data_IF_850546153811
#
_entry.id   IF_850546153811
#
_cell.length_a   1.000
_cell.length_b   1.000
_cell.length_c   1.000
_cell.angle_alpha   90.00
_cell.angle_beta   90.00
_cell.angle_gamma   90.00
#
_symmetry.space_group_name_H-M   'P 1'
#
loop_
_entity.id
_entity.type
_entity.pdbx_description
1 polymer ?
#
# COMPACT_ATOMS: atom_id res chain seq x y z
N UNK A 1 35.60 15.46 -2.54
CA UNK A 1 34.12 15.10 -1.72
C UNK A 1 34.41 16.03 -0.33
N UNK A 2 35.61 16.05 0.50
CA UNK A 2 35.91 16.52 1.71
C UNK A 2 35.71 18.13 1.41
N UNK A 3 35.35 19.30 0.41
CA UNK A 3 34.96 20.50 0.00
C UNK A 3 33.50 20.65 0.16
N UNK A 4 32.68 19.54 -0.76
CA UNK A 4 31.05 19.45 -0.19
C UNK A 4 30.66 18.96 0.64
N UNK A 5 31.02 18.45 1.24
CA UNK A 5 30.78 17.95 2.78
C UNK A 5 31.00 19.23 4.09
N UNK A 6 32.02 19.72 3.85
CA UNK A 6 32.48 21.20 4.59
C UNK A 6 31.29 22.17 4.07
N UNK A 7 30.94 22.94 2.82
CA UNK A 7 29.72 23.34 2.33
C UNK A 7 28.54 23.29 2.48
N UNK A 8 28.06 22.30 2.49
CA UNK A 8 27.16 21.20 3.33
C UNK A 8 26.69 21.68 4.80
N UNK A 9 28.12 21.41 5.23
CA UNK A 9 27.52 21.73 7.02
C UNK A 9 27.47 23.01 7.37
N UNK A 10 28.39 23.76 6.45
CA UNK A 10 28.11 25.52 6.95
C UNK A 10 27.14 25.88 6.60
N UNK A 11 26.10 25.91 5.18
CA UNK A 11 24.57 25.86 5.47
C UNK A 11 23.72 25.41 6.22
N UNK A 12 23.98 24.19 6.52
CA UNK A 12 22.96 23.60 7.94
C UNK A 12 23.62 24.10 9.53
N UNK A 13 24.78 24.64 9.10
CA UNK A 13 25.19 25.65 10.85
C UNK A 13 24.81 26.86 10.65
N UNK A 14 24.62 27.10 9.30
CA UNK A 14 24.01 29.01 9.40
C UNK A 14 22.37 28.53 8.99
N UNK A 15 21.97 27.91 9.06
CA UNK A 15 20.45 27.77 9.10
C UNK A 15 20.09 27.67 10.59
N UNK A 16 20.89 26.69 11.21
CA UNK A 16 20.48 26.44 12.57
C UNK A 16 21.27 27.78 13.60
N UNK A 17 22.07 28.63 13.01
CA UNK A 17 22.53 30.02 13.99
C UNK A 17 21.75 30.82 13.56
N UNK A 18 20.40 31.38 12.38
CA UNK A 18 19.48 31.90 12.48
C UNK A 18 18.16 32.00 13.41
N UNK A 19 18.18 30.67 14.00
CA UNK A 19 16.89 30.43 14.88
C UNK A 19 16.82 30.18 16.37
N UNK A 20 16.89 31.31 17.05
CA UNK A 20 17.25 31.29 18.28
C UNK A 20 15.52 31.26 18.82
N UNK A 21 14.53 30.34 18.51
CA UNK A 21 13.71 29.97 19.10
C UNK A 21 13.06 28.70 19.05
N UNK A 22 12.85 27.51 19.78
CA UNK A 22 13.03 26.16 19.81
C UNK A 22 11.58 26.24 18.22
N UNK A 23 11.01 26.86 18.27
CA UNK A 23 9.53 26.31 17.24
C UNK A 23 10.49 26.56 15.85
N UNK A 24 11.49 27.44 15.73
CA UNK A 24 11.76 27.82 14.12
C UNK A 24 13.03 26.59 13.68
N UNK A 25 13.79 25.97 15.02
CA UNK A 25 14.60 24.99 14.88
C UNK A 25 13.78 23.51 14.42
N UNK A 26 12.68 23.29 14.75
CA UNK A 26 11.46 22.16 14.37
C UNK A 26 11.39 22.49 12.75
N UNK A 27 10.70 23.31 12.27
CA UNK A 27 10.58 23.71 11.18
C UNK A 27 11.57 23.34 10.25
N UNK A 28 12.73 23.54 10.88
CA UNK A 28 13.96 23.75 9.48
C UNK A 28 14.22 22.04 9.49
N UNK A 29 13.85 21.35 10.63
CA UNK A 29 14.64 20.20 10.86
C UNK A 29 13.53 19.18 9.65
N UNK A 30 11.95 19.45 9.87
CA UNK A 30 11.05 18.77 8.80
C UNK A 30 11.34 19.18 7.52
N UNK A 31 11.87 20.31 6.64
CA UNK A 31 12.35 20.62 5.84
C UNK A 31 13.66 20.06 4.51
N UNK A 32 14.24 19.25 5.95
CA UNK A 32 15.42 18.38 5.52
C UNK A 32 15.33 17.01 4.97
N UNK A 33 15.65 16.37 3.90
CA UNK A 33 16.08 15.73 3.42
C UNK A 33 16.46 14.23 3.94
N UNK A 34 16.28 12.88 3.98
CA UNK A 34 16.23 11.81 5.19
C UNK A 34 18.51 12.02 5.31
N UNK A 35 19.14 12.00 3.62
CA UNK A 35 20.59 12.40 3.56
C UNK A 35 20.98 13.09 5.24
N UNK A 36 19.71 14.48 4.95
CA UNK A 36 20.61 15.78 5.39
C UNK A 36 20.22 15.33 6.60
N UNK A 37 19.19 15.08 7.38
CA UNK A 37 18.79 14.33 8.55
C UNK A 37 19.69 13.27 9.21
N UNK A 38 20.33 12.54 8.12
CA UNK A 38 21.26 11.59 8.72
C UNK A 38 22.50 12.21 9.55
N UNK A 39 23.19 12.89 8.20
CA UNK A 39 24.47 13.92 8.39
C UNK A 39 24.21 14.74 9.85
N UNK A 40 22.92 14.94 10.07
CA UNK A 40 22.79 15.87 11.45
C UNK A 40 22.44 15.32 12.71
N UNK A 41 21.82 13.90 12.71
CA UNK A 41 21.97 13.36 13.38
C UNK A 41 23.53 12.66 13.72
N UNK A 42 24.25 12.46 13.21
CA UNK A 42 25.53 11.75 13.24
C UNK A 42 26.45 12.58 13.82
N UNK A 43 26.38 14.02 13.88
CA UNK A 43 26.99 15.00 14.64
C UNK A 43 26.38 15.35 16.16
N UNK A 44 25.09 14.62 16.31
CA UNK A 44 24.56 14.99 17.44
C UNK A 44 25.02 13.95 18.40
N UNK A 45 24.71 12.45 17.94
CA UNK A 45 25.45 11.26 18.39
C UNK A 45 26.77 10.97 18.55
N UNK A 46 27.31 11.61 18.02
CA UNK A 46 28.89 12.06 17.86
C UNK A 46 29.13 12.97 19.49
N UNK A 47 28.42 13.83 20.05
CA UNK A 47 28.39 14.70 21.28
C UNK A 47 27.59 13.89 22.56
N UNK A 48 26.41 13.20 21.86
CA UNK A 48 26.00 12.31 23.12
C UNK A 48 25.83 11.17 22.53
N UNK A 49 26.75 9.87 22.53
CA UNK A 49 26.52 8.87 21.92
C UNK A 49 25.23 7.56 22.87
N UNK A 50 25.10 8.40 24.04
CA UNK A 50 24.20 7.35 24.67
C UNK A 50 22.73 7.74 24.49
N UNK A 51 22.52 8.69 23.73
CA UNK A 51 20.87 9.24 23.56
C UNK A 51 19.87 8.46 22.96
N UNK A 52 19.38 7.78 23.40
CA UNK A 52 18.63 6.67 23.52
C UNK A 52 17.82 7.19 22.16
N UNK A 53 17.26 8.53 22.25
CA UNK A 53 16.11 9.27 21.35
C UNK A 53 17.22 9.80 19.72
N UNK A 54 18.20 9.74 20.01
CA UNK A 54 18.87 10.00 18.87
C UNK A 54 19.35 9.15 18.02
N UNK A 55 19.61 7.81 18.80
CA UNK A 55 19.91 6.61 18.17
C UNK A 55 18.46 6.10 17.85
N UNK A 56 17.18 5.72 18.37
CA UNK A 56 15.72 5.80 17.66
C UNK A 56 15.73 6.55 16.71
N UNK A 57 15.68 8.00 16.23
CA UNK A 57 15.65 8.74 14.94
C UNK A 57 16.65 8.42 14.11
N UNK A 58 17.72 8.23 14.35
CA UNK A 58 18.61 7.70 13.06
C UNK A 58 18.31 6.40 12.74
N UNK A 59 18.03 5.30 13.44
CA UNK A 59 17.35 4.62 12.96
C UNK A 59 15.82 4.80 12.00
N UNK A 60 15.03 5.44 12.73
CA UNK A 60 13.71 5.55 11.70
C UNK A 60 14.37 6.24 10.75
N UNK A 61 15.46 7.19 10.23
CA UNK A 61 16.06 7.80 9.04
C UNK A 61 16.43 6.75 8.36
N UNK A 62 17.34 5.82 8.68
CA UNK A 62 17.71 5.01 8.00
C UNK A 62 17.27 3.89 7.55
N UNK A 63 16.03 3.24 7.80
CA UNK A 63 14.64 2.75 7.55
C UNK A 63 14.09 3.21 6.43
N UNK A 64 14.13 4.09 6.42
CA UNK A 64 13.28 5.81 5.40
C UNK A 64 14.66 5.47 4.25
N UNK A 65 15.53 5.52 4.09
CA UNK A 65 16.66 5.31 3.27
C UNK A 65 16.80 3.97 3.09
N UNK A 66 16.56 2.76 3.50
CA UNK A 66 16.25 1.71 2.86
C UNK A 66 17.60 1.02 3.32
N UNK A 67 17.88 0.99 4.79
CA UNK A 67 19.37 0.97 5.24
C UNK A 67 18.93 0.07 6.61
N UNK A 68 18.09 -1.14 6.97
CA UNK A 68 17.65 -2.02 8.07
C UNK A 68 18.88 -2.24 8.61
N UNK A 69 19.79 -2.62 8.35
CA UNK A 69 20.84 -3.25 9.09
C UNK A 69 21.08 -2.69 9.99
N UNK A 70 21.71 -1.18 9.63
CA UNK A 70 22.40 -0.19 9.98
C UNK A 70 21.08 0.32 10.94
N UNK A 71 19.78 0.85 10.91
CA UNK A 71 18.88 0.75 11.41
C UNK A 71 19.05 -0.22 12.90
N UNK A 72 19.00 -1.45 12.06
CA UNK A 72 18.74 -2.58 13.54
C UNK A 72 19.72 -2.45 14.83
N UNK A 73 20.55 -2.23 14.08
CA UNK A 73 22.32 -1.52 15.64
C UNK A 73 21.71 -0.70 16.01
N UNK A 74 21.40 0.71 15.71
CA UNK A 74 21.10 1.77 16.55
C UNK A 74 19.73 1.68 17.47
N UNK A 75 18.64 0.75 16.61
CA UNK A 75 17.42 0.38 17.62
C UNK A 75 17.56 -0.30 18.85
N UNK A 76 18.66 -1.40 18.54
CA UNK A 76 19.50 -1.96 19.60
C UNK A 76 19.51 -1.91 21.11
N UNK A 77 20.89 -0.72 20.16
CA UNK A 77 21.33 0.38 21.48
C UNK A 77 19.69 1.27 22.19
N UNK A 78 19.10 1.59 21.52
CA UNK A 78 18.39 2.46 21.84
C UNK A 78 17.07 1.31 22.98
N UNK A 79 17.22 0.94 22.52
CA UNK A 79 16.07 -0.12 23.68
C UNK A 79 17.30 -0.99 24.60
N UNK A 80 18.24 -1.07 24.61
CA UNK A 80 19.36 -1.52 25.36
C UNK A 80 19.18 -0.19 27.19
N UNK A 81 19.03 0.72 26.36
CA UNK A 81 19.41 1.94 27.16
C UNK A 81 17.98 2.29 27.90
N UNK A 82 16.99 2.13 27.05
CA UNK A 82 15.18 2.25 27.31
C UNK A 82 14.67 1.47 27.17
N UNK A 83 14.53 -0.17 27.81
CA UNK A 83 14.05 -1.16 27.57
C UNK A 83 12.30 -0.91 27.70
N UNK A 84 12.02 0.29 28.35
CA UNK A 84 10.35 0.28 29.06
C UNK A 84 9.57 0.90 27.84
N UNK A 85 10.24 1.32 27.05
CA UNK A 85 10.29 2.41 25.93
C UNK A 85 9.17 1.71 24.85
N UNK A 86 7.85 2.06 25.03
CA UNK A 86 7.38 0.72 23.77
C UNK A 86 7.80 1.30 22.56
N UNK A 87 7.81 2.68 22.11
CA UNK A 87 8.11 3.23 20.82
C UNK A 87 9.59 2.78 20.31
N UNK A 88 10.07 2.62 20.93
CA UNK A 88 11.03 1.87 20.26
C UNK A 88 11.15 0.12 20.20
N UNK A 89 9.93 -0.05 20.61
CA UNK A 89 10.10 -1.68 20.20
C UNK A 89 9.15 -2.12 19.16
N UNK A 90 8.26 -0.87 18.91
CA UNK A 90 7.32 -0.68 17.58
C UNK A 90 8.03 -0.25 16.53
N UNK A 91 9.46 0.63 16.46
CA UNK A 91 10.14 0.74 15.51
C UNK A 91 11.07 -0.60 15.46
N UNK A 92 11.78 -0.70 16.72
CA UNK A 92 12.71 -2.61 16.11
C UNK A 92 11.88 -3.48 15.38
N UNK A 93 10.47 -3.67 15.68
CA UNK A 93 9.62 -4.70 14.97
C UNK A 93 9.34 -4.51 13.41
N UNK A 94 9.45 -3.12 12.82
CA UNK A 94 9.34 -2.36 11.52
C UNK A 94 10.81 -2.75 11.18
N UNK A 95 11.74 -2.75 11.88
CA UNK A 95 12.82 -2.64 10.91
C UNK A 95 13.56 -4.34 11.24
N UNK A 96 12.86 -4.89 11.76
CA UNK A 96 12.68 -6.82 11.40
C UNK A 96 12.00 -6.84 10.55
N UNK A 97 10.98 -6.47 10.31
CA UNK A 97 10.00 -6.85 8.67
C UNK A 97 10.91 -6.58 7.75
N UNK A 98 11.57 -5.13 7.65
CA UNK A 98 12.51 -4.65 6.88
C UNK A 98 13.87 -5.64 6.35
N UNK A 99 13.75 -6.41 7.55
CA UNK A 99 14.74 -7.30 7.57
C UNK A 99 14.64 -8.40 6.99
N UNK A 100 13.10 -8.74 6.61
CA UNK A 100 13.01 -10.06 6.17
C UNK A 100 12.13 -10.97 7.38
N UNK A 101 12.84 -10.23 8.57
CA UNK A 101 12.43 -11.39 9.76
C UNK A 101 10.81 -10.89 10.76
N UNK A 102 10.32 -11.75 9.98
CA UNK A 102 9.02 -11.82 10.46
C UNK A 102 8.88 -12.40 12.14
N UNK A 103 9.43 -13.05 12.35
CA UNK A 103 9.19 -13.99 13.62
C UNK A 103 9.36 -13.55 14.57
N UNK A 104 11.14 -12.46 14.83
CA UNK A 104 11.53 -11.33 15.46
C UNK A 104 10.58 -10.38 15.64
N UNK A 105 10.09 -9.91 14.31
CA UNK A 105 9.28 -8.88 14.64
C UNK A 105 7.56 -8.85 15.75
N UNK A 106 7.13 -10.41 15.27
CA UNK A 106 6.13 -10.80 15.79
C UNK A 106 6.41 -10.61 17.45
N UNK A 107 7.50 -11.61 17.91
CA UNK A 107 8.13 -11.55 19.36
C UNK A 107 8.00 -10.16 19.84
N UNK A 108 8.86 -9.26 18.88
CA UNK A 108 9.05 -8.17 19.63
C UNK A 108 8.02 -7.05 19.94
N UNK A 109 6.81 -7.26 18.88
CA UNK A 109 5.57 -6.55 18.50
C UNK A 109 4.72 -7.27 20.25
N UNK A 110 4.67 -8.67 20.57
CA UNK A 110 4.28 -9.31 21.28
C UNK A 110 4.92 -8.66 23.02
N UNK A 111 5.93 -8.20 22.99
CA UNK A 111 6.68 -7.91 24.28
C UNK A 111 5.78 -6.40 24.31
N UNK A 112 6.03 -5.07 23.10
CA UNK A 112 5.42 -4.02 23.45
C UNK A 112 3.78 -4.01 23.78
N UNK A 113 3.24 -5.16 23.69
CA UNK A 113 2.32 -5.43 23.82
C UNK A 113 1.82 -5.43 25.21
N UNK A 114 2.27 -6.13 25.79
CA UNK A 114 2.80 -7.11 26.99
C UNK A 114 2.97 -5.57 28.29
N UNK A 115 3.94 -4.71 26.92
CA UNK A 115 3.96 -3.37 28.11
C UNK A 115 2.58 -2.15 27.98
N UNK A 116 2.15 -2.60 26.79
CA UNK A 116 1.08 -1.46 26.42
C UNK A 116 -0.34 -2.15 25.84
N UNK A 117 -0.80 -2.91 26.41
CA UNK A 117 -1.74 -3.75 26.06
C UNK A 117 -3.00 -2.62 25.37
N UNK A 118 -3.10 -1.50 25.16
CA UNK A 118 -4.07 -0.72 24.73
C UNK A 118 -3.45 0.17 23.89
N UNK A 119 -2.03 0.78 24.02
CA UNK A 119 -1.22 1.06 22.46
C UNK A 119 -2.04 0.81 21.05
N UNK A 120 -2.57 1.64 20.85
CA UNK A 120 -3.13 2.17 19.52
C UNK A 120 -1.93 1.31 18.68
N UNK A 121 -1.02 2.12 18.30
CA UNK A 121 0.06 2.30 17.81
C UNK A 121 0.58 0.06 17.46
N UNK A 122 0.85 -0.24 18.66
CA UNK A 122 0.88 -1.51 18.81
C UNK A 122 -0.21 -2.27 18.19
N UNK A 123 -1.57 -1.67 18.71
CA UNK A 123 -2.61 -3.16 18.08
C UNK A 123 -2.67 -2.51 16.91
N UNK A 124 -2.35 -1.35 16.64
CA UNK A 124 -2.51 -1.33 14.48
C UNK A 124 -1.62 -2.57 13.91
N UNK A 125 -0.54 -2.79 14.21
CA UNK A 125 0.85 -3.74 13.66
C UNK A 125 0.68 -5.07 14.04
N UNK A 126 0.24 -4.83 15.45
CA UNK A 126 -0.23 -6.43 15.55
C UNK A 126 -1.37 -7.06 14.33
N UNK A 127 -2.25 -6.16 14.35
CA UNK A 127 -3.83 -6.48 13.56
C UNK A 127 -3.05 -6.73 12.25
N UNK A 128 -1.81 -5.92 11.49
CA UNK A 128 -1.36 -5.87 9.99
C UNK A 128 -0.11 -7.19 10.13
N UNK A 129 0.32 -7.37 10.74
CA UNK A 129 1.05 -8.43 11.35
C UNK A 129 0.19 -9.90 11.21
N UNK A 130 -0.61 -9.52 11.74
CA UNK A 130 -1.73 -11.12 11.94
C UNK A 130 -2.33 -11.28 10.45
N UNK A 131 -2.67 -10.27 10.03
CA UNK A 131 -3.33 -10.21 8.71
C UNK A 131 -2.55 -10.65 7.76
N UNK A 132 -1.15 -10.27 7.28
CA UNK A 132 -0.29 -10.92 6.77
C UNK A 132 0.06 -12.42 6.83
N UNK A 133 -0.03 -12.35 8.32
CA UNK A 133 0.33 -14.09 8.93
C UNK A 133 -0.90 -14.68 7.98
N UNK A 134 -2.14 -14.26 7.49
CA UNK A 134 -3.80 -15.43 7.81
C UNK A 134 -4.26 -15.35 8.63
N UNK A 135 -4.20 -15.02 10.33
CA UNK A 135 -4.58 -15.06 11.62
C UNK A 135 -5.78 -14.37 11.24
N UNK A 136 -6.36 -14.46 10.71
CA UNK A 136 -8.43 -13.25 10.51
C UNK A 136 -8.56 -12.91 11.85
N UNK A 137 -8.76 -13.61 12.76
CA UNK A 137 -9.24 -13.98 13.95
C UNK A 137 -8.25 -12.91 15.04
N UNK A 138 -7.40 -12.87 15.07
CA UNK A 138 -6.27 -12.20 15.90
C UNK A 138 -6.24 -11.00 15.33
N UNK A 139 -6.03 -10.86 13.80
CA UNK A 139 -6.21 -9.35 13.47
C UNK A 139 -7.54 -8.59 13.79
N UNK A 140 -8.58 -9.24 13.49
CA UNK A 140 -9.63 -8.69 13.75
C UNK A 140 -10.26 -8.04 15.28
N UNK A 141 -9.39 -8.96 16.17
CA UNK A 141 -9.40 -8.38 17.61
C UNK A 141 -8.56 -7.09 18.13
N UNK A 142 -7.29 -7.43 17.09
CA UNK A 142 -6.53 -5.97 17.35
C UNK A 142 -6.87 -4.71 16.15
N UNK A 143 -7.68 -5.33 15.18
CA UNK A 143 -8.05 -4.06 14.99
C UNK A 143 -9.52 -3.32 15.11
N UNK A 144 -10.02 -4.26 16.25
CA UNK A 144 -10.99 -4.09 16.66
C UNK A 144 -10.92 -2.97 18.02
N UNK A 145 -9.49 -3.59 18.98
CA UNK A 145 -8.98 -2.57 19.74
C UNK A 145 -9.01 -0.87 19.33
N UNK A 146 -8.31 -0.90 17.91
CA UNK A 146 -7.80 0.32 17.56
C UNK A 146 -9.11 1.06 16.70
N UNK A 147 -10.12 0.24 16.14
CA UNK A 147 -11.56 1.27 15.76
C UNK A 147 -12.07 1.73 17.19
N UNK A 148 -12.02 0.86 18.49
CA UNK A 148 -12.49 1.41 19.52
C UNK A 148 -12.11 2.59 19.98
N UNK A 149 -11.09 2.94 19.86
CA UNK A 149 -10.17 4.23 20.18
C UNK A 149 -10.40 5.29 19.11
N UNK A 150 -10.10 5.04 18.04
CA UNK A 150 -10.26 5.47 16.44
C UNK A 150 -11.65 5.00 16.13
N UNK A 151 -12.56 5.22 15.96
CA UNK A 151 -13.44 4.82 15.38
C UNK A 151 -13.47 5.09 13.74
N UNK A 152 -12.74 5.84 13.51
CA UNK A 152 -12.55 6.40 11.78
C UNK A 152 -11.01 5.94 11.79
N UNK A 153 -10.47 4.93 11.94
CA UNK A 153 -9.26 4.81 11.88
C UNK A 153 -9.02 3.73 10.76
N UNK A 154 -8.38 4.80 8.83
CA UNK A 154 -8.75 4.40 8.09
C UNK A 154 -8.03 2.60 7.87
N UNK A 155 -6.62 2.34 7.70
CA UNK A 155 -6.34 1.45 8.00
C UNK A 155 -6.91 0.34 8.58
N UNK A 156 -7.01 0.50 9.92
CA UNK A 156 -8.14 -0.50 10.57
C UNK A 156 -9.49 -0.70 10.18
N UNK A 157 -10.11 0.17 9.56
CA UNK A 157 -11.40 0.05 8.68
C UNK A 157 -11.54 -1.16 7.47
N UNK A 158 -10.25 -0.31 6.50
CA UNK A 158 -9.66 -1.22 5.59
C UNK A 158 -9.43 -2.63 5.69
N UNK A 159 -8.82 -2.98 6.48
CA UNK A 159 -8.35 -4.30 6.77
C UNK A 159 -9.05 -4.93 7.37
N UNK A 160 -10.20 -4.44 8.07
CA UNK A 160 -11.44 -4.91 8.82
C UNK A 160 -12.53 -5.54 7.15
N UNK A 161 -12.37 -4.54 6.47
CA UNK A 161 -13.49 -4.89 5.53
C UNK A 161 -12.93 -5.83 4.46
N UNK A 162 -11.60 -5.98 4.30
CA UNK A 162 -10.73 -7.46 3.65
C UNK A 162 -10.90 -9.12 4.69
N UNK A 163 -10.94 -8.67 6.02
CA UNK A 163 -11.42 -9.57 6.52
C UNK A 163 -12.85 -10.35 6.53
N UNK A 164 -13.53 -9.69 6.63
CA UNK A 164 -14.92 -10.05 6.27
C UNK A 164 -15.27 -10.52 4.63
N UNK A 165 -14.95 -9.68 3.85
CA UNK A 165 -14.79 -9.90 2.54
C UNK A 165 -14.33 -11.32 1.98
N UNK A 166 -13.09 -11.62 2.71
CA UNK A 166 -12.12 -13.67 2.53
C UNK A 166 -13.50 -14.20 3.28
N UNK A 167 -13.85 -13.85 4.63
CA UNK A 167 -14.84 -14.42 5.61
C UNK A 167 -15.99 -14.80 5.02
N UNK A 168 -16.57 -13.91 3.66
CA UNK A 168 -17.68 -13.84 3.54
C UNK A 168 -19.04 -13.02 3.64
N UNK A 169 -18.54 -12.25 4.66
CA UNK A 169 -19.42 -11.66 5.06
C UNK A 169 -19.67 -10.23 4.34
N UNK A 170 -19.86 -10.07 2.99
CA UNK A 170 -19.93 -9.02 2.35
C UNK A 170 -20.52 -8.41 2.75
N UNK A 171 -21.62 -7.95 3.90
CA UNK A 171 -22.42 -7.37 3.99
C UNK A 171 -21.25 -5.77 5.22
N UNK A 172 -20.59 -6.73 6.14
CA UNK A 172 -19.90 -6.28 6.86
C UNK A 172 -19.17 -5.51 5.98
N UNK A 173 -18.02 -6.10 5.08
CA UNK A 173 -17.26 -5.54 3.86
C UNK A 173 -17.66 -4.45 3.62
N UNK A 174 -18.65 -4.57 3.09
CA UNK A 174 -19.25 -2.95 2.31
C UNK A 174 -19.90 -1.39 3.22
N UNK A 175 -20.39 -2.62 4.29
CA UNK A 175 -20.45 -1.23 5.41
C UNK A 175 -19.43 -0.65 6.18
N UNK A 176 -18.16 -1.10 6.22
CA UNK A 176 -17.27 -0.73 6.50
C UNK A 176 -16.66 0.02 5.38
N UNK A 177 -16.78 -0.51 4.11
CA UNK A 177 -16.13 0.51 2.75
C UNK A 177 -16.65 1.52 2.46
N UNK A 178 -17.71 1.48 2.86
CA UNK A 178 -19.14 3.10 2.67
C UNK A 178 -18.67 4.04 3.90
N UNK A 179 -18.37 3.16 4.94
CA UNK A 179 -17.83 4.17 5.81
C UNK A 179 -16.52 5.24 5.01
N UNK A 180 -15.55 3.96 5.02
CA UNK A 180 -14.53 4.56 4.66
C UNK A 180 -14.27 5.71 3.15
N UNK A 181 -15.64 5.40 2.76
CA UNK A 181 -15.69 6.37 1.13
C UNK A 181 -15.86 7.67 1.80
N UNK A 182 -17.06 7.81 2.85
CA UNK A 182 -17.47 9.07 3.46
C UNK A 182 -16.74 10.02 4.16
N UNK A 183 -15.78 9.33 5.14
CA UNK A 183 -14.84 9.57 5.50
C UNK A 183 -13.52 10.25 4.87
N UNK A 184 -13.21 9.37 3.72
CA UNK A 184 -11.99 9.94 3.18
C UNK A 184 -12.44 9.75 1.56
N UNK A 185 -13.20 10.95 0.97
CA UNK A 185 -13.46 10.72 0.00
C UNK A 185 -12.58 11.10 -1.54
N UNK A 186 -11.63 11.37 -1.12
CA UNK A 186 -10.05 11.48 -1.99
C UNK A 186 -9.38 9.76 -1.99
N UNK A 187 -9.82 8.70 -0.76
CA UNK A 187 -8.94 7.07 -1.04
C UNK A 187 -9.61 6.41 -1.99
N UNK A 188 -8.99 6.41 -3.23
CA UNK A 188 -9.38 5.64 -4.42
C UNK A 188 -9.56 4.09 -4.28
N UNK A 189 -8.86 3.24 -3.38
CA UNK A 189 -8.65 1.96 -3.08
C UNK A 189 -10.12 1.91 -2.04
N UNK A 190 -10.43 2.51 -1.51
CA UNK A 190 -11.88 2.20 -0.73
C UNK A 190 -13.36 1.98 -1.69
N UNK A 191 -13.01 2.98 -2.85
CA UNK A 191 -14.30 3.04 -3.79
C UNK A 191 -13.71 1.85 -4.96
N UNK A 192 -12.60 1.48 -5.13
CA UNK A 192 -12.21 0.60 -5.73
C UNK A 192 -13.20 -0.96 -5.48
N UNK A 193 -12.46 -1.32 -4.12
CA UNK A 193 -12.97 -2.52 -3.52
C UNK A 193 -14.31 -2.25 -3.33
N UNK A 194 -14.99 -1.14 -2.98
CA UNK A 194 -16.30 -1.28 -3.03
C UNK A 194 -17.28 -2.03 -4.01
N UNK A 195 -16.67 -1.12 -5.51
CA UNK A 195 -16.97 -1.25 -6.90
C UNK A 195 -16.79 -2.50 -7.19
N UNK A 196 -16.09 -3.25 -7.04
CA UNK A 196 -15.69 -4.49 -6.98
C UNK A 196 -16.69 -5.37 -6.60
N UNK A 197 -16.80 -4.92 -5.43
CA UNK A 197 -18.06 -5.79 -4.17
C UNK A 197 -19.30 -5.34 -4.90
N UNK A 198 -19.76 -4.50 -5.49
CA UNK A 198 -21.28 -4.53 -6.38
C UNK A 198 -21.25 -5.37 -7.51
N UNK A 199 -19.93 -4.84 -8.45
CA UNK A 199 -19.87 -5.53 -9.25
C UNK A 199 -20.11 -7.02 -9.70
N UNK A 200 -19.05 -7.57 -8.49
CA UNK A 200 -19.64 -9.48 -8.06
C UNK A 200 -21.34 -9.80 -8.41
N UNK A 201 -22.32 -8.44 -7.82
CA UNK A 201 -23.77 -8.86 -7.39
C UNK A 201 -24.57 -8.09 -8.61
N UNK A 202 -23.33 -7.86 -9.46
CA UNK A 202 -24.35 -7.29 -11.31
C UNK A 202 -25.09 -6.29 -10.77
N UNK A 203 -24.68 -4.99 -9.33
CA UNK A 203 -25.78 -4.27 -8.79
C UNK A 203 -25.08 -2.71 -9.79
N UNK A 204 -25.61 -2.14 -10.47
CA UNK A 204 -25.35 -0.84 -11.00
C UNK A 204 -24.32 0.23 -10.23
N UNK A 205 -24.68 0.48 -8.99
CA UNK A 205 -23.50 0.79 -7.99
C UNK A 205 -21.97 1.04 -8.46
N UNK A 206 -21.82 -0.27 -8.96
CA UNK A 206 -20.41 -0.74 -9.06
C UNK A 206 -19.70 0.66 -10.24
N UNK A 207 -20.90 1.20 -11.19
CA UNK A 207 -20.02 1.84 -12.13
C UNK A 207 -19.78 3.07 -11.53
N UNK A 208 -20.42 3.61 -10.27
CA UNK A 208 -20.78 4.74 -9.52
C UNK A 208 -19.14 4.53 -9.34
N UNK A 209 -18.46 3.74 -8.10
CA UNK A 209 -17.89 3.27 -7.37
C UNK A 209 -16.70 3.53 -7.87
N UNK A 210 -16.35 2.56 -9.36
CA UNK A 210 -15.58 2.22 -9.93
C UNK A 210 -15.17 3.49 -10.73
N UNK A 211 -16.37 4.55 -11.20
CA UNK A 211 -15.70 5.43 -12.56
C UNK A 211 -15.44 6.51 -11.05
N UNK A 212 -15.36 6.73 -9.85
CA UNK A 212 -14.90 7.61 -8.67
C UNK A 212 -13.74 7.18 -8.42
N UNK A 213 -13.53 6.16 -8.29
CA UNK A 213 -12.30 5.35 -7.96
C UNK A 213 -10.93 6.02 -9.04
N UNK A 214 -11.74 5.47 -10.69
CA UNK A 214 -10.76 6.01 -11.82
C UNK A 214 -10.48 7.16 -11.85
N UNK A 215 -11.22 7.93 -11.45
CA UNK A 215 -11.20 9.91 -11.44
C UNK A 215 -10.03 9.86 -10.23
N UNK A 216 -9.86 9.28 -9.08
CA UNK A 216 -9.37 9.58 -7.92
C UNK A 216 -7.79 8.95 -8.01
N UNK A 217 -7.68 7.66 -8.88
CA UNK A 217 -6.64 7.02 -9.59
C UNK A 217 -6.54 6.56 -11.60
N UNK A 218 -6.10 8.01 -11.98
CA UNK A 218 -6.51 7.82 -13.33
C UNK A 218 -5.39 6.73 -14.16
N UNK A 219 -4.07 7.01 -13.17
CA UNK A 219 -3.19 5.49 -13.71
C UNK A 219 -3.42 4.16 -13.11
N UNK A 220 -4.17 3.80 -12.48
CA UNK A 220 -4.38 2.58 -12.34
C UNK A 220 -5.55 1.76 -12.98
N UNK A 221 -5.20 0.87 -14.12
CA UNK A 221 -5.43 -0.27 -14.92
C UNK A 221 -6.55 -0.80 -14.48
N UNK A 222 -6.20 -1.52 -13.09
CA UNK A 222 -6.91 -2.08 -12.66
C UNK A 222 -8.34 -1.92 -12.65
N UNK A 223 -8.86 -0.47 -11.98
CA UNK A 223 -9.73 -0.19 -11.74
C UNK A 223 -11.04 -0.23 -13.23
N UNK A 224 -10.03 0.10 -14.72
CA UNK A 224 -10.49 -0.07 -15.78
C UNK A 224 -10.91 -1.29 -16.24
N UNK A 225 -9.83 -2.51 -16.03
CA UNK A 225 -10.29 -3.49 -16.05
C UNK A 225 -11.28 -4.52 -15.21
N UNK A 226 -11.62 -3.93 -14.15
CA UNK A 226 -12.94 -3.97 -13.43
C UNK A 226 -13.84 -3.67 -14.04
N UNK A 227 -14.58 -2.00 -13.98
CA UNK A 227 -15.33 -1.35 -15.33
C UNK A 227 -15.59 -2.58 -16.62
N UNK A 228 -14.72 -2.55 -17.31
CA UNK A 228 -14.45 -3.25 -18.48
C UNK A 228 -15.39 -4.74 -18.19
N UNK A 229 -14.68 -5.67 -17.53
CA UNK A 229 -15.70 -6.98 -17.03
C UNK A 229 -17.09 -6.67 -16.24
N UNK A 230 -17.19 -5.65 -15.45
CA UNK A 230 -19.09 -5.78 -14.95
C UNK A 230 -19.70 -5.13 -16.75
N UNK A 231 -18.84 -4.33 -17.06
CA UNK A 231 -20.05 -4.19 -18.41
C UNK A 231 -20.06 -5.09 -19.43
N UNK A 232 -19.01 -5.91 -19.31
CA UNK A 232 -19.41 -7.50 -19.96
C UNK A 232 -20.17 -8.51 -19.49
N UNK A 233 -19.99 -8.02 -18.28
CA UNK A 233 -20.36 -9.42 -17.52
C UNK A 233 -22.35 -8.88 -17.86
N UNK A 234 -22.63 -7.68 -17.82
CA UNK A 234 -24.23 -7.00 -17.86
C UNK A 234 -24.39 -6.71 -19.45
N UNK A 235 -23.58 -7.04 -20.34
CA UNK A 235 -23.92 -6.90 -22.37
C UNK A 235 -23.66 -6.05 -22.95
N UNK A 236 -23.17 -4.56 -22.03
CA UNK A 236 -22.76 -3.63 -22.22
C UNK A 236 -22.08 -3.85 -23.04
N UNK A 237 -21.29 -4.42 -24.40
CA UNK A 237 -20.41 -4.42 -24.38
C UNK A 237 -18.83 -3.44 -25.11
N UNK A 238 -20.32 -2.37 -25.91
CA UNK A 238 -19.05 -0.93 -25.73
C UNK A 238 -18.87 -0.13 -25.60
N UNK A 239 -19.27 -0.03 -23.84
CA UNK A 239 -18.35 0.30 -22.74
C UNK A 239 -17.28 -0.43 -22.38
N UNK A 240 -17.74 -2.07 -22.28
CA UNK A 240 -16.02 -2.45 -22.00
C UNK A 240 -15.61 -2.49 -22.79
N UNK A 241 -15.35 -2.57 -23.96
CA UNK A 241 -14.34 -2.24 -25.03
C UNK A 241 -13.83 -0.84 -24.90
N UNK A 242 -14.39 0.51 -24.50
CA UNK A 242 -14.10 1.16 -24.40
C UNK A 242 -12.82 1.49 -22.96
N UNK A 243 -13.27 0.92 -21.89
CA UNK A 243 -11.92 0.49 -20.87
C UNK A 243 -11.01 -0.10 -21.11
N UNK A 244 -11.56 -1.35 -21.62
CA UNK A 244 -10.04 -1.99 -22.55
C UNK A 244 -9.33 -1.42 -23.34
N UNK A 245 -9.32 -0.23 -23.93
CA UNK A 245 -8.56 0.47 -25.01
C UNK A 245 -8.33 1.57 -24.53
N UNK A 246 -8.99 2.22 -23.20
CA UNK A 246 -8.02 3.44 -22.37
C UNK A 246 -7.10 2.57 -21.57
N UNK A 247 -6.74 0.99 -21.03
CA UNK A 247 -5.88 0.46 -20.53
C UNK A 247 -4.90 0.31 -21.24
N UNK A 248 -5.09 0.39 -22.64
CA UNK A 248 -4.46 0.20 -23.53
C UNK A 248 -3.31 1.66 -23.85
N UNK A 249 -4.38 2.89 -23.81
CA UNK A 249 -3.89 4.16 -23.74
C UNK A 249 -2.81 4.36 -22.99
N UNK A 250 -2.91 3.96 -21.39
CA UNK A 250 -1.77 3.85 -20.08
C UNK A 250 -1.02 2.67 -20.38
N UNK A 251 -1.55 1.81 -20.60
CA UNK A 251 -0.37 0.33 -20.88
C UNK A 251 -0.19 -0.63 -22.36
N UNK A 252 0.65 0.15 -23.11
CA UNK A 252 -0.15 -0.47 -24.63
C UNK A 252 0.58 -2.05 -24.89
N UNK A 253 1.23 -2.58 -23.55
CA UNK A 253 1.47 -3.94 -23.67
C UNK A 253 0.77 -4.48 -22.47
N UNK A 254 -0.54 -4.33 -22.33
CA UNK A 254 -1.25 -4.91 -20.96
C UNK A 254 -1.95 -6.10 -21.85
N UNK A 255 -1.66 -7.39 -21.65
CA UNK A 255 -2.04 -8.50 -21.74
C UNK A 255 -3.13 -9.27 -21.70
N UNK A 256 -3.73 -8.05 -20.68
CA UNK A 256 -5.58 -8.91 -20.45
C UNK A 256 -6.67 -7.80 -21.09
N UNK A 257 -5.79 -6.35 -21.23
CA UNK A 257 -6.60 -5.66 -21.83
C UNK A 257 -6.83 -6.28 -23.74
N UNK A 258 -5.33 -6.96 -23.95
CA UNK A 258 -5.63 -7.40 -25.43
C UNK A 258 -6.33 -8.71 -25.53
N UNK A 259 -6.06 -9.45 -24.55
CA UNK A 259 -7.24 -10.40 -24.38
C UNK A 259 -8.80 -10.48 -24.67
N UNK A 260 -8.85 -9.58 -23.65
CA UNK A 260 -10.30 -8.80 -23.34
C UNK A 260 -10.97 -8.53 -24.58
N UNK A 261 -9.91 -7.70 -24.87
CA UNK A 261 -10.59 -7.00 -26.85
C UNK A 261 -10.98 -7.96 -27.83
N UNK A 262 -9.97 -9.30 -27.93
CA UNK A 262 -9.72 -10.61 -28.47
C UNK A 262 -10.93 -10.93 -28.27
N UNK A 263 -11.57 -11.47 -27.29
CA UNK A 263 -12.57 -11.84 -26.58
C UNK A 263 -13.71 -11.45 -26.78
N UNK A 264 -14.03 -9.95 -26.65
CA UNK A 264 -15.20 -9.14 -28.13
C UNK A 264 -15.43 -9.51 -29.03
N UNK A 265 -14.04 -9.44 -29.93
CA UNK A 265 -14.22 -9.84 -31.09
C UNK A 265 -14.52 -11.29 -31.61
N UNK A 266 -14.01 -11.67 -30.37
CA UNK A 266 -14.56 -13.49 -31.29
C UNK A 266 -16.00 -13.41 -30.77
N UNK A 267 -16.69 -12.97 -29.70
CA UNK A 267 -17.86 -13.59 -29.58
C UNK A 267 -19.10 -12.73 -29.33
N UNK A 268 -18.67 -11.49 -29.80
CA UNK A 268 -19.56 -10.35 -29.88
C UNK A 268 -19.92 -9.99 -31.30
N UNK A 269 -18.47 -9.42 -31.77
CA UNK A 269 -18.28 -8.97 -33.47
C UNK A 269 -18.68 -9.79 -34.38
N UNK A 270 -17.94 -11.31 -33.81
CA UNK A 270 -17.97 -12.21 -34.89
C UNK A 270 -16.80 -12.00 -35.81
N UNK A 271 -15.58 -11.32 -35.34
CA UNK A 271 -14.50 -10.85 -35.78
C UNK A 271 -13.50 -12.29 -35.94
N UNK A 272 -12.94 -13.31 -36.53
CA UNK A 272 -12.35 -14.29 -35.96
C UNK A 272 -10.70 -13.60 -36.18
N UNK A 273 -10.33 -13.12 -37.39
CA UNK A 273 -9.45 -12.68 -37.87
C UNK A 273 -8.74 -11.28 -36.56
N UNK A 274 -9.74 -10.59 -36.55
CA UNK A 274 -9.12 -9.38 -35.67
C UNK A 274 -8.92 -10.49 -33.92
N UNK A 275 -10.32 -11.24 -33.61
CA UNK A 275 -9.51 -11.78 -32.24
C UNK A 275 -8.80 -12.41 -32.41
N UNK A 276 -7.79 -12.78 -33.47
CA UNK A 276 -6.70 -13.89 -33.43
C UNK A 276 -5.46 -12.73 -33.34
N UNK A 277 -5.81 -11.61 -33.88
CA UNK A 277 -5.06 -10.78 -34.14
C UNK A 277 -4.63 -9.91 -32.20
N UNK A 278 -5.86 -9.87 -31.70
CA UNK A 278 -6.09 -9.08 -30.24
C UNK A 278 -5.13 -10.46 -29.32
N UNK A 279 -5.43 -11.97 -29.74
CA UNK A 279 -5.05 -12.95 -28.60
C UNK A 279 -2.90 -12.93 -28.82
N UNK A 280 -2.63 -12.58 -30.22
CA UNK A 280 -1.41 -12.64 -30.18
C UNK A 280 -0.30 -11.44 -29.66
N UNK A 281 -1.29 -10.26 -29.65
CA UNK A 281 -0.70 -9.09 -29.31
C UNK A 281 -0.58 -9.21 -27.60
N UNK A 282 -1.92 -9.94 -26.89
CA UNK A 282 -1.82 -10.29 -25.55
C UNK A 282 -0.46 -11.27 -25.08
N UNK A 283 -0.42 -12.58 -26.14
CA UNK A 283 1.08 -13.10 -25.59
C UNK A 283 1.95 -13.05 -26.28
N UNK A 284 2.19 -12.16 -27.29
CA UNK A 284 3.43 -11.21 -27.13
C UNK A 284 4.00 -10.54 -25.72
N UNK A 285 2.68 -9.55 -25.19
CA UNK A 285 3.09 -9.02 -24.31
C UNK A 285 3.51 -9.93 -22.61
N UNK A 286 2.76 -11.11 -23.13
CA UNK A 286 2.94 -12.01 -21.42
C UNK A 286 2.64 -13.39 -22.27
N UNK A 287 3.49 -14.18 -22.73
CA UNK A 287 4.03 -15.39 -22.95
C UNK A 287 2.82 -16.42 -21.74
N UNK A 288 2.73 -16.11 -20.65
CA UNK A 288 2.06 -17.06 -19.53
C UNK A 288 0.50 -16.81 -19.49
N UNK A 289 -0.08 -15.72 -20.59
CA UNK A 289 -1.58 -15.56 -20.46
C UNK A 289 -2.10 -16.71 -20.90
N UNK A 290 -2.69 -17.74 -20.28
CA UNK A 290 -3.41 -19.24 -20.27
C UNK A 290 -4.25 -18.90 -21.09
N UNK A 291 -5.31 -17.51 -20.32
CA UNK A 291 -6.88 -17.21 -21.16
C UNK A 291 -6.63 -17.04 -22.62
N UNK A 292 -5.61 -16.23 -23.03
CA UNK A 292 -4.74 -15.67 -24.16
C UNK A 292 -4.43 -16.74 -24.99
N UNK A 293 -4.10 -17.64 -24.82
CA UNK A 293 -3.91 -19.11 -25.49
C UNK A 293 -4.80 -19.73 -25.50
N UNK A 294 -5.78 -19.74 -24.73
CA UNK A 294 -6.69 -21.01 -24.70
C UNK A 294 -7.82 -19.87 -25.97
N UNK A 295 -8.19 -18.88 -25.22
CA UNK A 295 -9.39 -18.08 -26.35
C UNK A 295 -8.19 -18.15 -27.91
N UNK A 296 -7.04 -17.81 -28.34
CA UNK A 296 -6.69 -17.89 -29.30
C UNK A 296 -6.61 -19.15 -30.06
N UNK A 297 -6.56 -20.68 -29.29
CA UNK A 297 -7.11 -21.78 -30.06
C UNK A 297 -8.00 -22.06 -30.47
N UNK A 298 -9.38 -21.48 -29.54
CA UNK A 298 -10.34 -21.68 -29.74
C UNK A 298 -10.99 -21.05 -31.34
N UNK A 299 -9.96 -19.70 -31.17
CA UNK A 299 -10.58 -18.96 -32.41
C UNK A 299 -9.95 -19.36 -33.66
N UNK A 300 -8.65 -20.20 -33.83
CA UNK A 300 -7.89 -20.78 -35.22
C UNK A 300 -8.90 -21.98 -35.13
N UNK A 301 -9.23 -22.52 -34.10
CA UNK A 301 -10.39 -24.02 -34.31
C UNK A 301 -11.59 -23.84 -35.32
N UNK A 302 -12.30 -22.55 -35.35
CA UNK A 302 -13.50 -21.89 -35.95
C UNK A 302 -13.20 -21.16 -37.27
N UNK A 303 -12.24 -21.04 -37.69
CA UNK A 303 -11.66 -20.07 -38.50
C UNK A 303 -11.55 -20.78 -39.75
#
# INVERSE_FOLDING_TARGET
MIKMKRTLILTIAALLAIGAVGCHQRVVEEELTDAQKLELLDLKIEKSPKDASLLAKRAQVLLNLNRPKEALFDIGKAVDIKPDEVDYRVLQADIYLACGDRDKSYVTLGEAERMAPKNKEVQLKMGELTFYAGDFERSLTHLTNVTEQEPDNRTALMMKSYIYKEGGDTAAAVTLLRRVCDIYPDFAPAFEELGVLYALRQNPMAVEYLTTAAHLDPSNTQILYSLGKYYQDIEEYAEAEKMYRQMLDINPGSSDAWNNLGYLELTVYDDIERAIECFDKALAANPENVEAKTNRDIAESIK
#
